data_IF_742694967275
#
_entry.id   IF_742694967275
#
_cell.length_a   1.000
_cell.length_b   1.000
_cell.length_c   1.000
_cell.angle_alpha   90.00
_cell.angle_beta   90.00
_cell.angle_gamma   90.00
#
_symmetry.space_group_name_H-M   'P 1'
#
loop_
_entity.id
_entity.type
_entity.pdbx_description
1 polymer ?
#
# COMPACT_ATOMS: atom_id res chain seq x y z
N UNK A 1 -5.44 -28.64 73.75
CA UNK A 1 -6.40 -29.09 72.69
C UNK A 1 -6.40 -28.10 71.69
N UNK A 2 -5.42 -28.54 70.59
CA UNK A 2 -5.80 -27.44 69.33
C UNK A 2 -6.49 -27.33 68.62
N UNK A 3 -7.32 -26.32 68.30
CA UNK A 3 -8.32 -26.49 67.10
C UNK A 3 -7.10 -26.03 65.80
N UNK A 4 -8.00 -27.26 65.16
CA UNK A 4 -7.56 -27.22 63.69
C UNK A 4 -8.10 -26.16 63.24
N UNK A 5 -7.13 -25.04 62.31
CA UNK A 5 -7.56 -24.08 61.35
C UNK A 5 -7.79 -24.88 59.82
N UNK A 6 -9.19 -25.28 59.34
CA UNK A 6 -9.13 -25.20 58.17
C UNK A 6 -8.56 -24.56 56.67
N UNK A 7 -7.64 -24.83 55.28
CA UNK A 7 -7.99 -23.92 54.55
C UNK A 7 -8.68 -23.33 53.64
N UNK A 8 -8.08 -22.25 53.85
CA UNK A 8 -9.11 -21.31 52.54
C UNK A 8 -9.81 -21.70 51.36
N UNK A 9 -11.27 -21.85 50.43
CA UNK A 9 -11.59 -21.60 49.42
C UNK A 9 -12.15 -20.49 49.16
N UNK A 10 -11.46 -19.58 48.92
CA UNK A 10 -12.16 -18.45 47.97
C UNK A 10 -11.86 -18.14 46.85
N UNK A 11 -13.38 -18.19 46.09
CA UNK A 11 -13.52 -18.79 44.61
C UNK A 11 -12.97 -17.71 43.98
N UNK A 12 -11.86 -18.39 43.43
CA UNK A 12 -11.06 -17.08 42.73
C UNK A 12 -12.00 -17.07 41.31
N UNK A 13 -11.94 -15.26 41.59
CA UNK A 13 -12.84 -14.79 40.64
C UNK A 13 -11.55 -14.69 39.20
N UNK A 14 -11.48 -15.42 38.44
CA UNK A 14 -10.98 -15.01 36.71
C UNK A 14 -11.22 -14.07 36.72
N UNK A 15 -10.18 -12.81 36.64
CA UNK A 15 -10.36 -11.88 35.94
C UNK A 15 -10.56 -11.75 34.46
N UNK A 16 -11.50 -11.29 33.64
CA UNK A 16 -10.98 -11.63 32.48
C UNK A 16 -9.98 -11.11 31.67
N UNK A 17 -8.79 -11.74 31.57
CA UNK A 17 -7.94 -11.31 30.79
C UNK A 17 -8.36 -11.04 29.68
N UNK A 18 -7.62 -9.59 29.53
CA UNK A 18 -8.22 -8.32 28.46
C UNK A 18 -7.12 -8.61 27.54
N UNK A 19 -7.52 -10.32 26.51
CA UNK A 19 -6.52 -10.76 25.84
C UNK A 19 -6.41 -9.11 24.73
N UNK A 20 -4.87 -9.13 25.36
CA UNK A 20 -4.27 -8.12 24.87
C UNK A 20 -4.49 -8.09 23.05
N UNK A 21 -5.43 -7.35 22.45
CA UNK A 21 -5.54 -6.95 20.87
C UNK A 21 -4.18 -6.15 20.70
N UNK A 22 -2.87 -6.21 20.98
CA UNK A 22 -1.55 -5.81 21.17
C UNK A 22 -1.34 -6.04 19.59
N UNK A 23 -1.40 -5.53 18.40
CA UNK A 23 -0.77 -4.99 17.55
C UNK A 23 -0.28 -6.34 16.69
N UNK A 24 -1.33 -7.37 15.66
CA UNK A 24 -0.81 -7.59 14.66
C UNK A 24 -0.33 -6.10 13.40
N UNK A 25 -0.75 -5.19 13.82
CA UNK A 25 -0.84 -3.76 13.20
C UNK A 25 0.28 -3.78 12.54
N UNK A 26 1.23 -3.52 13.88
CA UNK A 26 2.70 -3.31 13.30
C UNK A 26 3.55 -4.67 12.73
N UNK A 27 2.72 -5.79 12.56
CA UNK A 27 4.04 -6.67 11.98
C UNK A 27 4.11 -6.86 10.71
N UNK A 28 3.21 -6.31 9.21
CA UNK A 28 3.11 -6.52 8.19
C UNK A 28 4.37 -5.53 7.40
N UNK A 29 4.86 -4.44 8.01
CA UNK A 29 6.03 -3.41 7.77
C UNK A 29 6.99 -3.71 8.50
N UNK A 30 7.10 -4.65 9.42
CA UNK A 30 8.54 -4.89 9.73
C UNK A 30 9.46 -6.61 9.33
N UNK A 31 8.04 -7.54 8.32
CA UNK A 31 8.02 -8.56 7.74
C UNK A 31 8.80 -8.07 6.47
N UNK A 32 8.18 -6.80 5.63
CA UNK A 32 8.30 -6.32 4.41
C UNK A 32 9.74 -5.77 4.77
N UNK A 33 10.49 -5.19 5.36
CA UNK A 33 11.40 -4.35 6.07
C UNK A 33 12.49 -5.45 6.18
N UNK A 34 11.86 -6.57 6.67
CA UNK A 34 13.33 -7.83 6.71
C UNK A 34 13.26 -8.45 5.44
N UNK A 35 12.07 -8.49 4.48
CA UNK A 35 12.30 -9.76 3.57
C UNK A 35 12.69 -8.68 2.40
N UNK A 36 12.77 -7.41 1.87
CA UNK A 36 13.31 -6.68 0.81
C UNK A 36 14.40 -5.85 1.54
N UNK A 37 15.72 -5.84 1.06
CA UNK A 37 16.97 -5.35 1.71
C UNK A 37 16.79 -3.92 1.15
N UNK A 38 16.14 -3.62 -0.14
CA UNK A 38 15.55 -2.44 -1.06
C UNK A 38 14.90 -2.06 -0.95
N UNK A 39 13.91 -2.67 0.42
CA UNK A 39 12.39 -1.87 0.73
C UNK A 39 11.52 -2.65 -0.56
N UNK A 40 9.95 -2.84 -0.17
CA UNK A 40 9.09 -3.31 -1.00
C UNK A 40 9.22 -2.22 -2.14
N UNK A 41 8.25 -2.49 -3.29
CA UNK A 41 7.62 -1.41 -4.00
C UNK A 41 6.55 -0.58 -3.76
N UNK A 42 6.63 0.43 -3.89
CA UNK A 42 5.84 1.83 -3.15
C UNK A 42 4.18 1.26 -3.05
N UNK A 43 3.54 1.20 -3.84
CA UNK A 43 2.24 0.28 -4.10
C UNK A 43 2.10 -0.37 -2.80
N UNK A 44 2.71 -1.47 -3.01
CA UNK A 44 3.21 -3.17 -1.20
C UNK A 44 3.27 -2.25 -0.21
N UNK A 45 4.38 -1.21 -0.07
CA UNK A 45 4.85 -0.63 0.64
C UNK A 45 3.50 -0.04 1.93
N UNK A 46 2.40 0.53 0.96
CA UNK A 46 1.59 2.05 1.08
C UNK A 46 0.15 0.77 1.68
N UNK A 47 -0.09 -0.15 1.03
CA UNK A 47 -1.00 -1.20 1.48
C UNK A 47 -0.34 -1.68 3.04
N UNK A 48 0.56 -2.19 2.95
CA UNK A 48 1.09 -2.55 4.22
C UNK A 48 1.00 -1.83 5.06
N UNK A 49 1.32 0.02 5.17
CA UNK A 49 1.21 0.94 6.16
C UNK A 49 -0.64 0.70 6.28
N UNK A 50 -1.01 1.37 5.07
CA UNK A 50 -2.78 1.37 5.42
C UNK A 50 -3.41 -0.04 6.53
N UNK A 51 -2.70 -1.23 5.81
CA UNK A 51 -2.95 -1.95 6.98
C UNK A 51 -2.39 -2.30 8.35
N UNK A 52 -1.44 -1.57 8.29
CA UNK A 52 -1.03 -1.40 10.03
C UNK A 52 -1.57 -0.26 10.63
N UNK A 53 -2.00 0.68 9.92
CA UNK A 53 -2.77 1.59 10.11
C UNK A 53 -4.38 1.36 10.84
N UNK A 54 -4.64 0.10 10.33
CA UNK A 54 -6.08 -0.68 11.30
C UNK A 54 -6.69 0.11 9.99
N UNK A 55 -6.72 0.30 8.99
CA UNK A 55 -7.59 1.20 7.54
C UNK A 55 -8.58 -0.50 7.33
N UNK A 56 -9.66 0.92 6.72
CA UNK A 56 -11.39 -0.44 6.68
C UNK A 56 -10.60 -0.32 4.50
N UNK A 57 -11.42 -1.13 4.01
CA UNK A 57 -11.88 -1.12 2.55
C UNK A 57 -11.71 0.54 1.68
N UNK A 58 -12.19 1.55 2.61
CA UNK A 58 -12.14 2.45 2.25
C UNK A 58 -10.62 3.31 2.50
N UNK A 59 -10.35 3.17 2.94
CA UNK A 59 -8.56 3.23 3.24
C UNK A 59 -7.50 2.64 2.42
N UNK A 60 -7.95 1.14 1.92
CA UNK A 60 -7.07 0.72 0.81
C UNK A 60 -8.14 1.57 -0.42
N UNK A 61 -8.87 1.62 -1.00
CA UNK A 61 -8.84 2.96 -2.03
C UNK A 61 -8.41 3.62 -1.92
N UNK A 62 -8.03 4.43 -0.63
CA UNK A 62 -7.13 5.67 -0.51
C UNK A 62 -5.91 5.77 -0.98
N UNK A 63 -5.21 4.36 -0.72
CA UNK A 63 -4.06 4.09 -0.86
C UNK A 63 -3.91 4.04 -2.14
N UNK A 64 -4.62 3.16 -3.17
CA UNK A 64 -4.90 2.95 -4.21
C UNK A 64 -4.72 4.21 -4.58
N UNK A 65 -5.87 5.35 -4.35
CA UNK A 65 -5.66 6.60 -5.14
C UNK A 65 -4.10 7.46 -4.68
N UNK A 66 -3.53 7.16 -4.02
CA UNK A 66 -2.06 8.13 -3.64
C UNK A 66 -1.24 7.51 -4.44
N UNK A 67 -1.70 6.30 -4.98
CA UNK A 67 -0.34 5.02 -5.54
C UNK A 67 -0.45 5.89 -6.79
N UNK A 68 -2.36 5.44 -7.55
CA UNK A 68 -2.30 5.94 -8.88
C UNK A 68 -1.89 7.66 -9.04
N UNK A 69 -1.71 8.51 -8.50
CA UNK A 69 -1.80 9.77 -8.21
C UNK A 69 -0.14 9.63 -8.42
N UNK A 70 0.31 9.17 -7.49
CA UNK A 70 2.00 9.28 -7.86
C UNK A 70 2.24 9.23 -9.50
N UNK A 71 1.62 7.94 -9.56
CA UNK A 71 2.08 7.22 -11.33
C UNK A 71 1.70 7.83 -12.24
N UNK A 72 1.09 8.92 -12.22
CA UNK A 72 0.57 9.72 -12.98
C UNK A 72 1.36 11.40 -13.03
N UNK A 73 0.92 11.80 -11.74
CA UNK A 73 1.71 13.03 -11.59
C UNK A 73 3.01 13.25 -12.07
N UNK A 74 3.79 12.42 -11.94
CA UNK A 74 5.48 11.98 -12.35
C UNK A 74 5.70 12.84 -13.78
N UNK A 75 4.79 11.51 -14.24
CA UNK A 75 4.89 11.21 -16.07
C UNK A 75 4.57 12.93 -16.54
N UNK A 76 3.30 13.47 -16.23
CA UNK A 76 3.04 15.01 -16.40
C UNK A 76 3.74 15.93 -16.43
N UNK A 77 4.23 15.84 -14.88
CA UNK A 77 5.61 17.07 -14.89
C UNK A 77 6.70 16.70 -16.08
N UNK A 78 7.21 15.85 -16.34
CA UNK A 78 8.17 15.20 -16.75
C UNK A 78 8.01 15.55 -18.47
N UNK A 79 6.40 15.12 -18.77
CA UNK A 79 6.30 15.73 -20.21
C UNK A 79 6.02 17.30 -20.45
N UNK A 80 5.92 18.09 -19.19
CA UNK A 80 5.81 19.64 -19.28
C UNK A 80 7.10 19.63 -19.26
N UNK A 81 8.15 19.63 -18.64
CA UNK A 81 9.37 20.11 -18.70
C UNK A 81 10.46 19.44 -19.51
N UNK A 82 10.09 18.01 -20.20
CA UNK A 82 11.18 17.48 -21.11
C UNK A 82 10.40 18.16 -22.56
N UNK A 83 9.10 17.99 -23.08
CA UNK A 83 8.54 18.20 -24.18
C UNK A 83 8.11 19.84 -25.01
N UNK A 84 8.07 20.03 -23.70
CA UNK A 84 7.55 21.58 -23.92
C UNK A 84 5.95 21.34 -23.76
N UNK A 85 5.31 20.65 -23.28
CA UNK A 85 3.86 20.48 -23.78
C UNK A 85 3.31 21.80 -22.48
N UNK A 86 2.25 22.62 -23.01
CA UNK A 86 1.08 23.52 -22.46
C UNK A 86 0.88 22.72 -20.65
N UNK A 87 1.49 23.52 -19.97
CA UNK A 87 0.93 22.89 -18.66
C UNK A 87 -0.58 22.97 -18.30
N UNK A 88 -1.33 23.80 -18.48
CA UNK A 88 -2.77 24.27 -18.60
C UNK A 88 -3.80 22.88 -19.27
N UNK A 89 -3.06 22.76 -20.09
CA UNK A 89 -3.66 21.06 -21.33
C UNK A 89 -3.11 19.70 -20.43
N UNK A 90 -1.67 19.74 -19.90
CA UNK A 90 -1.73 18.65 -19.49
C UNK A 90 -2.69 18.56 -18.00
N UNK A 91 -2.50 19.59 -17.25
CA UNK A 91 -3.51 19.59 -16.02
C UNK A 91 -5.27 19.04 -16.14
N UNK A 92 -5.41 19.30 -17.38
CA UNK A 92 -6.49 19.11 -18.13
C UNK A 92 -6.91 17.67 -18.32
N UNK A 93 -5.47 17.01 -18.81
CA UNK A 93 -6.10 15.75 -19.64
C UNK A 93 -6.01 14.84 -17.80
N UNK A 94 -5.05 15.31 -16.91
CA UNK A 94 -4.66 14.67 -15.06
C UNK A 94 -6.26 14.94 -14.77
N UNK A 95 -7.22 16.04 -14.89
CA UNK A 95 -8.56 15.98 -14.62
C UNK A 95 -9.46 15.22 -15.40
N UNK A 96 -9.33 15.25 -17.04
CA UNK A 96 -10.10 14.44 -17.44
C UNK A 96 -10.03 12.65 -16.72
N UNK A 97 -8.53 12.32 -16.52
CA UNK A 97 -8.27 10.97 -16.08
C UNK A 97 -8.93 10.46 -15.03
N UNK A 98 -9.54 11.33 -13.65
CA UNK A 98 -9.65 11.31 -12.33
C UNK A 98 -10.90 10.06 -12.46
N UNK A 99 -11.67 10.34 -12.77
CA UNK A 99 -12.76 9.45 -12.67
C UNK A 99 -12.55 8.01 -12.87
N UNK A 100 -11.06 7.62 -13.96
CA UNK A 100 -10.80 6.73 -14.10
C UNK A 100 -9.86 6.17 -12.86
N UNK A 101 -9.10 7.22 -12.46
CA UNK A 101 -8.56 6.85 -11.20
C UNK A 101 -9.13 6.18 -9.81
N UNK A 102 -10.55 7.05 -9.90
CA UNK A 102 -11.18 6.83 -8.93
C UNK A 102 -11.72 5.17 -8.70
N UNK A 103 -12.28 5.00 -9.94
CA UNK A 103 -12.84 3.43 -10.56
C UNK A 103 -11.36 2.44 -10.12
N UNK A 104 -10.24 2.55 -10.67
CA UNK A 104 -9.07 1.60 -10.20
C UNK A 104 -8.95 1.37 -8.86
N UNK A 105 -9.10 2.79 -8.15
CA UNK A 105 -9.08 2.64 -6.66
C UNK A 105 -9.87 1.87 -5.98
N UNK A 106 -10.97 2.04 -6.22
CA UNK A 106 -12.25 0.97 -6.21
C UNK A 106 -12.19 -0.29 -6.10
N UNK A 107 -11.89 -0.60 -8.01
CA UNK A 107 -11.52 -2.21 -8.01
C UNK A 107 -10.32 -2.59 -7.80
N UNK A 108 -9.23 -1.81 -7.07
CA UNK A 108 -8.21 -2.84 -6.21
C UNK A 108 -8.29 -2.72 -4.82
N UNK A 109 -9.52 -1.82 -3.92
CA UNK A 109 -9.88 -1.83 -2.71
C UNK A 109 -11.08 -2.79 -2.59
N UNK A 110 -11.50 -3.78 -3.64
CA UNK A 110 -12.49 -4.95 -3.81
C UNK A 110 -11.81 -6.06 -3.70
N UNK A 111 -10.35 -6.34 -4.23
CA UNK A 111 -9.91 -7.10 -4.53
C UNK A 111 -8.62 -7.24 -3.41
N UNK A 112 -8.61 -6.35 -2.22
CA UNK A 112 -7.56 -6.53 -1.06
C UNK A 112 -7.64 -7.60 -0.22
N UNK A 113 -8.60 -8.37 -0.08
CA UNK A 113 -9.02 -9.78 0.62
C UNK A 113 -8.42 -10.77 -0.36
N UNK A 114 -8.62 -10.61 -1.73
CA UNK A 114 -8.18 -11.95 -2.32
C UNK A 114 -6.59 -12.82 -2.55
N UNK A 115 -6.65 -13.71 -2.58
CA UNK A 115 -5.31 -14.22 -2.96
C UNK A 115 -4.18 -13.64 -3.98
N UNK A 116 -3.35 -13.30 -3.55
CA UNK A 116 -2.27 -12.73 -4.15
C UNK A 116 -2.19 -13.17 -5.74
N UNK A 117 -2.09 -14.51 -5.86
CA UNK A 117 -2.69 -15.11 -7.36
C UNK A 117 -3.60 -14.55 -8.04
N UNK A 118 -5.03 -13.81 -7.59
CA UNK A 118 -5.70 -13.43 -8.30
C UNK A 118 -5.90 -12.00 -8.31
N UNK A 119 -4.75 -11.82 -7.61
CA UNK A 119 -4.43 -9.52 -8.39
C UNK A 119 -4.31 -9.60 -9.82
N UNK A 120 -4.79 -8.21 -10.28
CA UNK A 120 -4.49 -8.05 -11.56
C UNK A 120 -3.04 -8.04 -11.92
N UNK A 121 -2.80 -8.81 -13.14
CA UNK A 121 -0.98 -8.33 -13.11
C UNK A 121 -1.39 -8.41 -14.82
N UNK A 122 -1.50 -7.45 -15.40
CA UNK A 122 -1.79 -6.88 -16.56
C UNK A 122 -0.50 -6.57 -17.20
N UNK A 123 -0.12 -7.32 -18.15
CA UNK A 123 1.52 -6.75 -19.13
C UNK A 123 1.74 -5.55 -19.35
N UNK A 124 2.77 -4.93 -19.82
CA UNK A 124 2.40 -3.55 -20.28
C UNK A 124 3.98 -3.36 -21.03
N UNK A 125 3.65 -4.44 -22.46
CA UNK A 125 4.76 -4.48 -23.94
C UNK A 125 5.44 -3.48 -24.10
N UNK A 126 4.69 -2.15 -24.30
CA UNK A 126 5.40 -0.74 -24.63
C UNK A 126 6.14 -0.66 -23.87
N UNK A 127 5.96 -0.46 -22.48
CA UNK A 127 6.60 -0.16 -21.07
C UNK A 127 7.02 -0.78 -20.68
N UNK A 128 7.85 -2.16 -21.11
CA UNK A 128 8.62 -2.92 -20.65
C UNK A 128 9.96 -2.77 -22.13
N UNK A 129 9.47 -2.87 -23.29
CA UNK A 129 10.34 -2.17 -24.29
C UNK A 129 10.82 -0.98 -24.03
N UNK A 130 10.14 -0.07 -23.84
CA UNK A 130 10.65 1.61 -23.23
C UNK A 130 11.80 1.05 -22.79
N UNK A 131 11.44 0.42 -20.90
CA UNK A 131 12.41 0.74 -19.79
C UNK A 131 13.53 -0.21 -20.27
N UNK A 132 13.75 -1.04 -21.36
CA UNK A 132 14.46 -1.47 -21.38
C UNK A 132 15.79 -0.74 -22.66
N UNK A 133 15.01 0.17 -23.71
CA UNK A 133 15.33 1.23 -24.30
C UNK A 133 16.12 2.13 -23.83
N UNK A 134 15.46 2.85 -22.22
CA UNK A 134 16.21 3.71 -21.33
C UNK A 134 16.98 3.14 -20.65
N UNK A 135 17.72 1.90 -20.27
CA UNK A 135 18.54 1.47 -19.36
C UNK A 135 19.61 1.12 -20.40
N UNK A 136 19.43 1.29 -21.61
CA UNK A 136 20.50 1.42 -22.50
C UNK A 136 21.22 2.53 -22.78
N UNK A 137 20.73 3.78 -22.78
CA UNK A 137 21.03 5.24 -23.32
C UNK A 137 22.51 5.44 -22.66
N UNK A 138 22.78 5.99 -23.32
CA UNK A 138 24.78 6.60 -22.61
C UNK A 138 23.86 7.92 -21.87
N UNK A 139 22.73 8.48 -21.76
CA UNK A 139 22.64 9.33 -21.30
C UNK A 139 21.35 9.40 -20.47
N UNK A 140 21.09 9.29 -19.41
CA UNK A 140 19.73 9.32 -18.87
C UNK A 140 19.27 10.75 -18.02
N UNK A 141 18.30 11.11 -18.14
CA UNK A 141 18.15 12.14 -16.63
C UNK A 141 17.24 11.89 -15.56
N UNK A 142 17.10 10.52 -16.30
CA UNK A 142 16.11 10.16 -14.71
C UNK A 142 16.36 9.01 -14.81
N UNK A 143 16.58 8.31 -13.36
CA UNK A 143 17.21 6.58 -13.11
C UNK A 143 16.15 5.60 -13.70
N UNK A 144 14.74 6.15 -13.71
CA UNK A 144 13.92 4.97 -14.90
C UNK A 144 13.22 5.43 -15.83
#
# INVERSE_FOLDING_TARGET
MFRHNPPDRSPGGRRPEIAGHRSDKGRPIHILAATFPNGPHQPIALGAAARAFGLDPHATALAALAALHESTAGPATAAIRLLGLDPFAVHAVLARLDPRMDELALQAAALAHDPAARLPAPSAPMLDISAQHHSDWEVHLFAS
#
